data_IF_999949577919
#
_entry.id   IF_999949577919
#
_cell.length_a   1.000
_cell.length_b   1.000
_cell.length_c   1.000
_cell.angle_alpha   90.00
_cell.angle_beta   90.00
_cell.angle_gamma   90.00
#
_symmetry.space_group_name_H-M   'P 1'
#
loop_
_entity.id
_entity.type
_entity.pdbx_description
1 polymer ?
#
# COMPACT_ATOMS: atom_id res chain seq x y z
N UNK A 1 -63.62 -1.00 23.06
CA UNK A 1 -62.79 -1.17 21.93
C UNK A 1 -61.22 0.07 22.61
N UNK A 2 -60.35 -1.10 23.05
CA UNK A 2 -58.97 -0.39 23.15
C UNK A 2 -58.32 0.19 22.33
N UNK A 3 -58.44 1.45 22.20
CA UNK A 3 -57.84 2.44 21.00
C UNK A 3 -56.04 2.23 21.36
N UNK A 4 -55.73 1.63 20.64
CA UNK A 4 -54.40 1.50 20.43
C UNK A 4 -53.66 2.63 19.48
N UNK A 5 -53.10 3.95 20.66
CA UNK A 5 -52.60 5.12 20.17
C UNK A 5 -50.54 4.41 19.80
N UNK A 6 -50.41 4.25 18.35
CA UNK A 6 -49.35 4.26 17.90
C UNK A 6 -48.62 5.59 18.59
N UNK A 7 -47.64 5.44 19.24
CA UNK A 7 -46.86 6.46 19.58
C UNK A 7 -45.74 6.84 18.31
N UNK A 8 -45.86 7.89 18.18
CA UNK A 8 -44.72 8.57 16.96
C UNK A 8 -43.26 8.31 17.32
N UNK A 9 -42.71 7.03 16.77
CA UNK A 9 -41.47 6.81 16.89
C UNK A 9 -41.14 8.23 16.22
N UNK A 10 -40.10 9.09 17.03
CA UNK A 10 -39.56 10.22 16.40
C UNK A 10 -37.85 10.11 16.93
N UNK A 11 -37.59 9.23 16.16
CA UNK A 11 -36.01 9.45 15.97
C UNK A 11 -35.36 10.92 15.29
N UNK A 12 -34.06 11.68 16.11
CA UNK A 12 -33.39 13.02 15.87
C UNK A 12 -32.29 12.88 14.86
N UNK A 13 -31.94 12.89 13.81
CA UNK A 13 -30.76 12.55 13.07
C UNK A 13 -30.11 13.89 14.14
N UNK A 14 -28.81 13.80 14.51
CA UNK A 14 -27.70 14.38 14.88
C UNK A 14 -26.76 14.75 14.07
N UNK A 15 -26.67 14.29 13.27
CA UNK A 15 -24.86 13.96 12.55
C UNK A 15 -24.30 13.06 13.39
N UNK A 16 -22.63 13.23 13.32
CA UNK A 16 -21.78 12.75 13.43
C UNK A 16 -21.82 12.63 15.54
N UNK A 17 -21.40 12.12 16.11
CA UNK A 17 -21.45 12.17 17.47
C UNK A 17 -20.12 13.55 18.06
N UNK A 18 -20.35 14.20 18.78
CA UNK A 18 -19.25 15.26 19.51
C UNK A 18 -19.37 14.81 20.90
N UNK A 19 -17.96 14.79 21.70
CA UNK A 19 -17.73 15.36 22.82
C UNK A 19 -18.29 15.92 23.46
N UNK A 20 -19.03 16.09 24.54
CA UNK A 20 -19.76 17.62 25.50
C UNK A 20 -20.98 17.79 24.82
N UNK A 21 -21.57 17.23 24.42
CA UNK A 21 -22.64 17.49 23.12
C UNK A 21 -23.80 16.75 24.29
N UNK A 22 -24.94 17.45 24.37
CA UNK A 22 -26.21 16.96 25.44
C UNK A 22 -26.41 15.83 24.31
N UNK A 23 -27.04 14.72 24.48
CA UNK A 23 -27.56 14.20 23.86
C UNK A 23 -29.18 13.45 24.59
N UNK A 24 -30.25 13.11 23.97
CA UNK A 24 -31.44 12.97 24.94
C UNK A 24 -31.88 11.72 24.07
N UNK A 25 -32.78 10.92 24.72
CA UNK A 25 -33.66 9.19 24.31
C UNK A 25 -33.84 9.83 22.85
N UNK A 26 -33.86 8.75 22.18
CA UNK A 26 -34.31 8.76 20.32
C UNK A 26 -33.35 9.91 19.67
N UNK A 27 -32.43 10.68 20.16
CA UNK A 27 -31.03 11.05 19.22
C UNK A 27 -29.95 9.94 18.33
N UNK A 28 -30.30 10.20 17.18
CA UNK A 28 -29.67 8.96 16.43
C UNK A 28 -28.09 10.14 16.13
N UNK A 29 -27.00 9.18 15.87
CA UNK A 29 -25.58 9.55 16.30
C UNK A 29 -25.13 8.62 14.88
N UNK A 30 -24.21 9.37 13.97
CA UNK A 30 -23.24 8.15 13.50
C UNK A 30 -21.79 8.49 14.27
N UNK A 31 -21.01 7.16 14.77
CA UNK A 31 -19.83 7.13 15.01
C UNK A 31 -18.87 6.06 14.12
N UNK A 32 -18.18 6.36 13.29
CA UNK A 32 -17.46 5.74 12.30
C UNK A 32 -18.28 5.06 11.48
N UNK A 33 -18.47 4.03 10.90
CA UNK A 33 -19.09 3.10 9.87
C UNK A 33 -20.53 3.08 10.37
N UNK A 34 -20.64 3.07 12.04
CA UNK A 34 -22.14 2.58 12.63
C UNK A 34 -23.20 3.91 13.69
N UNK A 35 -24.12 3.44 13.19
CA UNK A 35 -25.20 4.86 13.59
C UNK A 35 -25.65 4.00 14.93
N UNK A 36 -25.80 5.01 16.06
CA UNK A 36 -26.32 4.67 17.44
C UNK A 36 -27.27 5.40 17.80
N UNK A 37 -28.78 5.47 18.73
CA UNK A 37 -29.53 5.71 19.36
C UNK A 37 -29.10 5.78 20.64
N UNK A 38 -29.52 7.15 21.01
CA UNK A 38 -29.53 7.58 22.67
C UNK A 38 -30.41 6.14 22.99
N UNK A 39 -30.26 5.91 24.32
CA UNK A 39 -30.94 5.02 24.76
C UNK A 39 -31.19 5.89 26.72
N UNK A 40 -30.31 6.74 27.00
CA UNK A 40 -30.20 7.45 28.21
C UNK A 40 -29.60 8.99 27.91
N UNK A 41 -30.71 9.64 28.63
CA UNK A 41 -30.51 11.14 28.43
C UNK A 41 -28.78 11.57 28.99
N UNK A 42 -27.88 11.85 28.25
CA UNK A 42 -26.74 12.15 29.14
C UNK A 42 -26.10 13.37 28.12
N UNK A 43 -24.59 13.72 28.80
CA UNK A 43 -23.88 14.48 27.96
C UNK A 43 -22.53 13.69 27.51
N UNK A 44 -22.30 13.92 26.70
CA UNK A 44 -21.07 12.84 25.92
C UNK A 44 -19.76 13.42 26.44
N UNK A 45 -19.50 12.04 26.40
CA UNK A 45 -17.63 12.25 27.71
C UNK A 45 -16.90 12.64 26.34
N UNK A 46 -15.34 12.28 26.80
CA UNK A 46 -14.62 12.54 26.37
C UNK A 46 -14.14 11.57 24.75
N UNK A 47 -14.62 10.55 25.56
CA UNK A 47 -14.55 9.04 24.54
C UNK A 47 -15.93 8.34 24.63
N UNK A 48 -16.38 8.06 23.23
CA UNK A 48 -17.59 7.66 23.08
C UNK A 48 -17.47 5.85 23.45
N UNK A 49 -16.22 5.50 23.53
CA UNK A 49 -16.55 4.18 24.34
C UNK A 49 -17.16 4.28 25.78
N UNK A 50 -16.42 5.13 26.14
CA UNK A 50 -17.15 5.52 27.70
C UNK A 50 -18.83 5.97 28.18
N UNK A 51 -19.68 6.22 26.91
CA UNK A 51 -20.83 6.42 26.36
C UNK A 51 -21.76 5.09 26.77
N UNK A 52 -20.67 4.38 25.57
CA UNK A 52 -21.38 2.89 25.08
C UNK A 52 -20.88 2.10 26.50
N UNK A 53 -19.92 1.90 27.19
CA UNK A 53 -19.87 1.03 28.12
C UNK A 53 -21.02 1.03 29.03
N UNK A 54 -21.46 2.63 29.50
CA UNK A 54 -22.30 2.86 30.02
C UNK A 54 -23.61 2.93 29.72
N UNK A 55 -24.00 2.03 28.99
CA UNK A 55 -25.13 1.65 28.25
C UNK A 55 -26.24 2.88 27.75
N UNK A 56 -25.33 4.11 27.57
CA UNK A 56 -26.12 5.47 27.14
C UNK A 56 -26.42 5.08 25.27
N UNK A 57 -25.58 4.40 25.04
CA UNK A 57 -25.85 4.05 23.43
C UNK A 57 -26.32 2.63 23.11
N UNK A 58 -27.20 2.47 22.23
CA UNK A 58 -28.08 0.95 21.36
C UNK A 58 -27.37 1.31 20.14
N UNK A 59 -26.74 -0.01 19.27
CA UNK A 59 -26.65 0.08 18.31
C UNK A 59 -27.91 -0.03 17.26
N UNK A 60 -27.66 0.70 16.52
CA UNK A 60 -29.14 0.89 15.44
C UNK A 60 -29.09 0.24 13.96
N UNK A 61 -27.60 0.72 13.37
CA UNK A 61 -26.88 0.00 12.13
C UNK A 61 -25.57 0.31 12.37
N UNK A 62 -25.55 -1.19 11.49
CA UNK A 62 -23.90 -1.77 11.37
C UNK A 62 -23.50 -1.52 9.64
N UNK A 63 -23.02 -0.13 9.72
CA UNK A 63 -22.63 0.05 8.70
C UNK A 63 -20.89 0.73 8.00
N UNK A 64 -20.24 1.07 7.34
CA UNK A 64 -18.93 0.88 6.74
C UNK A 64 -18.83 2.47 6.58
N UNK A 65 -17.35 3.08 7.12
CA UNK A 65 -17.14 4.11 6.33
C UNK A 65 -15.28 4.07 5.74
N UNK A 66 -15.65 4.41 4.67
CA UNK A 66 -14.24 4.64 3.58
C UNK A 66 -13.06 5.86 3.99
N UNK A 67 -12.34 5.55 5.07
CA UNK A 67 -11.21 6.41 4.94
C UNK A 67 -10.39 6.72 3.87
N UNK A 68 -10.12 5.99 2.95
CA UNK A 68 -9.41 6.33 2.01
C UNK A 68 -7.92 5.28 2.14
N UNK A 69 -6.96 5.93 1.93
CA UNK A 69 -5.05 5.71 2.13
C UNK A 69 -5.11 5.57 3.97
N UNK A 70 -4.62 4.11 4.70
CA UNK A 70 -4.19 4.66 6.31
C UNK A 70 -2.97 5.93 6.51
N UNK A 71 -3.36 6.49 7.49
CA UNK A 71 -2.34 7.25 7.62
C UNK A 71 -2.41 7.30 9.43
N UNK A 72 -1.03 8.57 9.54
CA UNK A 72 -0.55 7.84 10.85
C UNK A 72 -1.16 9.05 11.93
N UNK A 73 -1.27 9.43 12.88
CA UNK A 73 -1.87 10.30 13.81
C UNK A 73 -3.16 10.29 13.71
N UNK A 74 -4.01 9.40 12.76
CA UNK A 74 -5.54 9.61 12.77
C UNK A 74 -6.43 8.55 13.70
N UNK A 75 -7.54 9.21 14.00
CA UNK A 75 -7.99 8.23 14.89
C UNK A 75 -9.09 7.58 14.10
N UNK A 76 -9.14 6.49 13.88
CA UNK A 76 -10.02 5.40 13.88
C UNK A 76 -11.02 4.90 14.80
N UNK A 77 -11.98 4.67 13.98
CA UNK A 77 -13.58 4.00 14.54
C UNK A 77 -13.74 2.88 13.86
N UNK A 78 -14.42 2.05 14.68
CA UNK A 78 -14.84 0.95 14.73
C UNK A 78 -15.91 0.92 13.22
N UNK A 79 -15.24 -0.22 11.87
CA UNK A 79 -15.95 -0.06 10.96
C UNK A 79 -15.46 0.95 10.19
N UNK A 80 -14.41 1.46 10.32
CA UNK A 80 -13.66 2.80 9.34
C UNK A 80 -12.86 1.58 8.81
N UNK A 81 -12.96 2.37 6.89
CA UNK A 81 -12.29 0.89 6.29
C UNK A 81 -11.29 2.08 5.74
N UNK A 82 -9.98 1.43 5.48
CA UNK A 82 -8.89 2.17 5.20
C UNK A 82 -7.45 0.89 4.15
N UNK A 83 -7.28 1.26 3.14
CA UNK A 83 -6.17 1.00 2.30
C UNK A 83 -4.78 0.68 2.80
N UNK A 84 -4.19 -0.17 2.94
CA UNK A 84 -2.78 -0.01 3.33
C UNK A 84 -1.88 -0.89 2.64
N UNK A 85 -1.13 -0.89 1.68
CA UNK A 85 -0.50 -1.43 0.78
C UNK A 85 -1.27 -2.30 -0.67
N UNK A 86 -1.14 -3.30 -0.69
CA UNK A 86 -2.24 -3.95 -1.45
C UNK A 86 -3.42 -4.35 -0.65
N UNK A 87 -3.74 -4.19 0.24
CA UNK A 87 -4.99 -4.42 1.03
C UNK A 87 -5.92 -3.82 1.54
N UNK A 88 -7.10 -3.46 1.88
CA UNK A 88 -8.43 -3.41 2.46
C UNK A 88 -8.78 -3.72 3.84
N UNK A 89 -8.54 -3.02 5.05
CA UNK A 89 -8.40 -2.79 5.93
C UNK A 89 -9.58 -2.68 6.91
N UNK A 90 -10.40 -3.05 7.79
CA UNK A 90 -11.53 -2.57 8.35
C UNK A 90 -11.23 -2.29 10.26
N UNK A 91 -11.54 -1.34 10.68
CA UNK A 91 -11.10 -1.16 11.85
C UNK A 91 -12.15 -2.11 12.64
N UNK A 92 -12.02 -2.98 13.93
CA UNK A 92 -12.33 -3.67 14.66
C UNK A 92 -12.56 -2.95 15.78
N UNK A 93 -11.93 -2.16 16.05
CA UNK A 93 -11.34 -1.63 17.91
C UNK A 93 -11.15 0.39 17.41
N UNK A 94 -12.01 0.98 17.96
CA UNK A 94 -11.26 2.45 17.96
C UNK A 94 -10.07 2.94 18.85
N UNK A 95 -9.13 3.48 17.84
CA UNK A 95 -7.61 3.81 17.95
C UNK A 95 -7.05 4.94 17.24
N UNK A 96 -6.15 5.59 17.65
CA UNK A 96 -5.36 6.25 16.88
C UNK A 96 -4.33 6.02 16.61
N UNK A 97 -4.13 5.66 15.30
CA UNK A 97 -2.80 5.22 14.71
C UNK A 97 -1.19 5.99 15.01
N UNK A 98 -0.13 4.94 15.08
CA UNK A 98 1.20 5.41 15.50
C UNK A 98 1.46 6.67 15.04
N UNK A 99 2.48 7.53 15.32
CA UNK A 99 2.72 8.96 15.38
C UNK A 99 4.42 8.40 14.28
N UNK A 100 5.06 7.26 14.74
CA UNK A 100 6.57 6.92 13.55
C UNK A 100 6.19 6.65 12.66
N UNK A 101 6.77 7.87 11.57
CA UNK A 101 7.24 7.59 10.09
C UNK A 101 7.79 6.04 9.31
N UNK A 102 8.53 5.86 10.26
CA UNK A 102 8.48 4.79 9.78
C UNK A 102 8.15 2.99 10.21
N UNK A 103 6.99 3.19 11.18
CA UNK A 103 5.86 2.18 11.64
C UNK A 103 4.80 2.44 10.74
N UNK A 104 4.08 1.09 10.50
CA UNK A 104 2.76 1.41 9.48
C UNK A 104 1.47 0.38 9.98
N UNK A 105 0.40 0.40 9.50
CA UNK A 105 -0.76 -0.31 10.25
C UNK A 105 -0.17 -1.42 11.00
N UNK A 106 1.18 -2.26 10.62
CA UNK A 106 1.51 -3.27 11.52
C UNK A 106 1.46 -2.87 13.21
N UNK A 107 2.17 -2.54 13.41
CA UNK A 107 2.34 -2.00 14.70
C UNK A 107 0.54 -1.88 15.68
N UNK A 108 -0.46 -1.57 14.75
CA UNK A 108 -1.69 -1.65 15.23
C UNK A 108 -2.37 -2.86 14.98
N UNK A 109 -1.83 -4.00 14.30
CA UNK A 109 -2.59 -4.89 13.75
C UNK A 109 -3.67 -5.82 14.54
N UNK A 110 -3.40 -5.35 15.63
CA UNK A 110 -5.02 -5.84 16.81
C UNK A 110 -5.96 -5.48 16.54
N UNK A 111 -6.01 -3.93 16.30
CA UNK A 111 -7.20 -3.16 15.60
C UNK A 111 -7.81 -3.52 14.27
N UNK A 112 -7.40 -3.60 13.61
CA UNK A 112 -7.48 -4.23 12.12
C UNK A 112 -7.65 -5.62 11.85
N UNK A 113 -9.24 -5.71 11.04
CA UNK A 113 -9.10 -7.07 10.46
C UNK A 113 -9.31 -6.84 8.87
N UNK A 114 -8.83 -7.73 7.79
CA UNK A 114 -8.23 -8.12 7.02
C UNK A 114 -9.63 -7.55 5.78
N UNK A 115 -10.01 -6.70 5.44
CA UNK A 115 -11.02 -6.99 4.98
C UNK A 115 -10.87 -7.41 3.01
N UNK A 116 -10.28 -6.74 2.52
CA UNK A 116 -10.30 -7.46 0.88
C UNK A 116 -8.50 -7.76 0.93
N UNK A 117 -8.35 -8.65 0.18
CA UNK A 117 -6.66 -8.96 -1.02
C UNK A 117 -6.79 -8.00 -1.40
N UNK A 118 -5.32 -7.94 -2.87
CA UNK A 118 -5.56 -7.13 -4.03
C UNK A 118 -3.94 -6.55 -3.61
N UNK A 119 -3.46 -5.96 -4.77
CA UNK A 119 -2.20 -5.50 -5.51
C UNK A 119 -2.18 -4.29 -5.20
N UNK A 120 -1.37 -3.34 -4.96
CA UNK A 120 -0.80 -2.10 -5.24
C UNK A 120 0.07 -1.33 -6.22
N UNK A 121 -0.34 -1.68 -7.58
CA UNK A 121 1.09 -1.04 -8.15
C UNK A 121 2.01 0.54 -7.74
N UNK A 122 2.83 0.59 -7.54
CA UNK A 122 3.88 1.38 -7.47
C UNK A 122 4.60 2.27 -9.03
N UNK A 123 4.77 1.70 -9.69
CA UNK A 123 5.21 1.67 -11.02
C UNK A 123 6.96 1.32 -10.64
N UNK A 124 7.76 2.09 -10.73
CA UNK A 124 9.19 1.79 -10.87
C UNK A 124 10.09 1.58 -9.28
N UNK A 125 10.58 0.53 -8.57
CA UNK A 125 11.09 0.46 -7.69
C UNK A 125 12.39 2.15 -7.59
N UNK A 126 12.52 2.12 -6.39
CA UNK A 126 12.94 3.50 -5.77
C UNK A 126 13.60 3.47 -4.45
N UNK A 127 14.69 4.07 -4.28
CA UNK A 127 15.07 4.26 -3.09
C UNK A 127 14.74 5.17 -1.84
N UNK A 128 15.18 4.45 -1.25
CA UNK A 128 14.49 5.74 0.54
C UNK A 128 12.97 5.54 1.06
N UNK A 129 12.03 4.31 0.05
CA UNK A 129 10.59 4.41 -0.27
C UNK A 129 10.48 2.85 0.76
N UNK A 130 9.35 3.58 1.19
CA UNK A 130 8.80 2.70 2.30
C UNK A 130 7.51 1.80 1.02
N UNK A 131 8.34 0.18 1.22
CA UNK A 131 7.02 -0.49 0.44
C UNK A 131 6.26 -1.46 1.57
N UNK A 132 4.97 -1.30 1.23
CA UNK A 132 4.58 -2.78 1.62
C UNK A 132 3.54 -3.81 1.41
N UNK A 133 3.15 -4.55 2.23
CA UNK A 133 3.07 -5.87 1.74
C UNK A 133 2.33 -5.95 0.57
N UNK A 134 1.89 -6.97 -0.66
CA UNK A 134 1.29 -6.75 -1.94
C UNK A 134 1.24 -5.44 -2.24
N UNK A 135 2.58 -4.75 -2.29
CA UNK A 135 2.97 -3.36 -3.16
C UNK A 135 3.97 -4.08 -4.71
N UNK A 136 3.78 -3.77 -5.50
CA UNK A 136 3.96 -4.36 -7.01
C UNK A 136 4.46 -3.17 -7.43
N UNK A 137 5.90 -3.59 -7.85
CA UNK A 137 6.82 -2.69 -7.89
C UNK A 137 7.52 -3.31 -9.80
N UNK A 138 7.97 -2.33 -10.89
CA UNK A 138 8.76 -2.72 -12.01
C UNK A 138 10.39 -2.01 -11.30
N UNK A 139 11.39 -3.34 -11.95
CA UNK A 139 12.56 -3.29 -11.92
C UNK A 139 13.34 -4.11 -12.26
N UNK A 140 13.92 -3.72 -13.63
CA UNK A 140 14.67 -4.06 -14.74
C UNK A 140 12.95 -4.66 -15.95
N UNK A 141 12.99 -6.08 -16.20
CA UNK A 141 12.19 -6.49 -17.18
C UNK A 141 11.10 -7.74 -16.11
N UNK A 142 11.21 -7.46 -15.18
CA UNK A 142 10.67 -7.95 -13.60
C UNK A 142 9.96 -7.42 -13.19
N UNK A 143 8.37 -7.45 -13.00
CA UNK A 143 7.50 -6.88 -11.97
C UNK A 143 7.62 -7.66 -11.06
N UNK A 144 7.93 -7.26 -9.57
CA UNK A 144 8.15 -7.96 -8.15
C UNK A 144 7.01 -7.07 -7.00
N UNK A 145 6.43 -8.24 -6.46
CA UNK A 145 5.86 -8.33 -5.82
C UNK A 145 6.56 -7.92 -4.07
N UNK A 146 6.09 -7.01 -2.75
CA UNK A 146 6.68 -7.38 -1.79
C UNK A 146 5.85 -7.74 -0.52
N UNK A 147 6.77 -9.02 0.28
CA UNK A 147 5.85 -10.11 0.56
C UNK A 147 6.30 -9.82 1.86
N UNK A 148 7.25 -8.38 2.31
CA UNK A 148 7.23 -7.90 3.39
C UNK A 148 7.99 -6.66 3.66
N UNK A 149 6.60 -5.99 4.33
CA UNK A 149 7.18 -4.36 4.55
C UNK A 149 8.26 -4.09 4.60
N UNK A 150 9.11 -3.36 3.96
CA UNK A 150 10.04 -2.31 4.60
C UNK A 150 10.15 -0.58 4.03
N UNK A 151 11.65 -0.42 4.56
CA UNK A 151 12.27 0.88 3.65
C UNK A 151 12.95 -0.09 2.58
N UNK A 152 13.19 0.69 1.32
CA UNK A 152 14.34 -0.26 0.51
C UNK A 152 15.61 0.89 0.34
N UNK A 153 16.64 0.54 0.08
CA UNK A 153 17.79 0.91 0.39
C UNK A 153 18.25 2.30 -0.35
N UNK A 154 19.07 3.22 0.79
CA UNK A 154 19.55 4.14 0.20
C UNK A 154 20.27 4.59 -1.06
N UNK A 155 20.79 3.29 -1.38
CA UNK A 155 21.93 3.20 -2.71
C UNK A 155 21.25 2.79 -3.81
N UNK A 156 21.53 3.41 -4.74
CA UNK A 156 21.23 2.88 -6.06
C UNK A 156 22.01 2.07 -7.16
N UNK A 157 23.62 2.14 -6.12
CA UNK A 157 24.42 0.80 -6.39
C UNK A 157 24.02 -0.64 -6.57
N UNK A 158 23.13 -0.82 -5.39
CA UNK A 158 22.43 -2.62 -4.85
C UNK A 158 21.58 -2.71 -5.60
N UNK A 159 20.88 -1.68 -5.61
CA UNK A 159 19.37 -1.86 -6.22
C UNK A 159 17.99 -2.59 -5.33
N UNK A 160 16.98 -3.11 -6.40
CA UNK A 160 16.27 -3.69 -5.19
C UNK A 160 17.12 -5.49 -4.75
N UNK A 161 18.44 -5.45 -5.36
CA UNK A 161 19.26 -6.96 -5.46
C UNK A 161 19.58 -6.50 -3.76
N UNK A 162 19.53 -5.73 -3.08
CA UNK A 162 19.90 -5.38 -1.53
C UNK A 162 18.89 -5.89 -0.60
N UNK A 163 17.52 -5.81 -0.66
CA UNK A 163 16.73 -6.11 -0.35
C UNK A 163 15.28 -7.81 -1.43
N UNK A 164 16.51 -8.10 -1.70
CA UNK A 164 16.03 -9.75 -2.43
C UNK A 164 15.20 -10.22 -1.51
N UNK A 165 15.52 -10.43 -0.34
CA UNK A 165 14.26 -11.55 0.65
C UNK A 165 13.53 -10.85 1.26
N UNK A 166 12.67 -9.60 0.66
CA UNK A 166 11.40 -9.08 1.00
C UNK A 166 10.62 -8.81 -0.50
N UNK A 167 11.13 -9.52 -1.65
CA UNK A 167 10.43 -9.39 -2.50
C UNK A 167 10.32 -10.67 -3.65
N UNK A 168 9.17 -11.19 -4.20
CA UNK A 168 8.58 -12.20 -5.04
C UNK A 168 8.55 -11.80 -6.18
N UNK A 169 9.19 -12.33 -7.28
CA UNK A 169 9.37 -11.99 -8.67
C UNK A 169 7.64 -12.44 -9.07
N UNK A 170 6.73 -11.39 -9.34
CA UNK A 170 5.60 -12.05 -9.92
C UNK A 170 5.28 -11.72 -11.52
N UNK A 171 6.13 -11.16 -12.17
CA UNK A 171 6.21 -11.65 -13.29
C UNK A 171 7.36 -10.95 -13.75
N UNK A 172 7.52 -11.85 -14.99
CA UNK A 172 8.86 -11.79 -15.65
C UNK A 172 8.67 -11.43 -16.87
N UNK A 173 9.44 -9.98 -17.57
CA UNK A 173 9.46 -9.61 -18.95
C UNK A 173 10.89 -9.35 -19.48
N UNK A 174 10.97 -8.51 -20.72
CA UNK A 174 11.94 -7.61 -21.01
C UNK A 174 11.96 -6.57 -20.80
N UNK A 175 13.29 -5.81 -20.73
CA UNK A 175 12.94 -4.23 -20.14
C UNK A 175 14.25 -3.78 -21.60
N UNK A 176 13.63 -3.23 -22.90
CA UNK A 176 14.84 -2.90 -23.59
C UNK A 176 15.35 -1.95 -23.33
N UNK A 177 16.63 -1.20 -23.12
CA UNK A 177 17.36 -0.36 -23.06
C UNK A 177 17.97 0.18 -24.20
N UNK A 178 18.26 -0.17 -25.59
CA UNK A 178 18.51 -0.17 -26.89
C UNK A 178 20.43 -0.14 -26.86
N UNK A 179 21.15 0.45 -26.98
CA UNK A 179 22.20 -0.14 -27.38
C UNK A 179 22.84 -0.13 -25.68
N UNK A 180 24.10 -1.27 -25.75
CA UNK A 180 25.20 -1.11 -24.27
C UNK A 180 25.74 -0.03 -24.35
N UNK A 181 25.48 0.36 -23.35
CA UNK A 181 26.85 1.45 -22.58
C UNK A 181 27.51 0.91 -21.27
N UNK A 182 28.68 1.71 -21.20
CA UNK A 182 29.50 1.88 -20.36
C UNK A 182 29.54 2.49 -18.96
N UNK A 183 29.31 2.21 -17.70
CA UNK A 183 29.18 2.67 -16.65
C UNK A 183 27.82 2.46 -16.24
N UNK A 184 26.73 2.22 -17.21
CA UNK A 184 25.60 1.56 -17.05
C UNK A 184 24.96 0.76 -15.50
N UNK A 185 24.30 1.21 -15.12
CA UNK A 185 23.67 0.23 -14.38
C UNK A 185 22.60 -0.53 -14.76
N UNK A 186 22.91 -1.68 -15.26
CA UNK A 186 21.78 -2.67 -15.63
C UNK A 186 20.87 -3.54 -14.46
N UNK A 187 19.99 -4.43 -15.00
CA UNK A 187 18.88 -4.56 -13.57
C UNK A 187 18.60 -6.38 -14.64
N UNK A 188 18.52 -7.61 -13.73
CA UNK A 188 18.12 -8.49 -14.47
C UNK A 188 16.84 -8.46 -15.33
N UNK A 189 16.73 -8.98 -16.62
CA UNK A 189 16.08 -9.16 -17.53
C UNK A 189 16.25 -7.86 -17.89
N UNK A 190 17.03 -6.67 -18.08
CA UNK A 190 17.21 -5.43 -18.99
C UNK A 190 17.79 -6.73 -20.12
N UNK A 191 17.21 -5.88 -21.50
CA UNK A 191 17.99 -6.19 -22.56
C UNK A 191 18.65 -5.21 -23.48
N UNK A 192 19.68 -5.39 -24.46
CA UNK A 192 20.38 -4.52 -24.75
C UNK A 192 20.90 -4.79 -26.02
N UNK A 193 20.99 -3.96 -27.21
CA UNK A 193 21.83 -4.56 -28.67
C UNK A 193 23.44 -4.06 -28.02
N UNK A 194 24.07 -5.10 -28.63
CA UNK A 194 25.51 -5.21 -28.61
C UNK A 194 26.37 -5.61 -29.62
N UNK A 195 26.89 -5.12 -30.69
CA UNK A 195 27.46 -6.14 -31.79
C UNK A 195 26.48 -6.67 -32.73
N UNK A 196 25.64 -6.27 -32.78
CA UNK A 196 24.42 -6.63 -33.75
C UNK A 196 24.30 -7.59 -33.08
N UNK A 197 23.74 -7.76 -31.91
CA UNK A 197 23.25 -9.12 -31.49
C UNK A 197 22.43 -8.79 -29.81
N UNK A 198 21.79 -9.38 -29.56
CA UNK A 198 20.94 -8.83 -28.36
C UNK A 198 21.13 -9.62 -27.15
N UNK A 199 21.60 -8.89 -26.04
CA UNK A 199 21.71 -9.95 -25.01
C UNK A 199 20.77 -9.57 -23.67
N UNK A 200 20.62 -10.10 -22.84
CA UNK A 200 19.63 -10.21 -21.88
C UNK A 200 20.70 -9.88 -20.36
N UNK A 201 20.16 -9.44 -19.59
CA UNK A 201 21.61 -9.39 -18.52
C UNK A 201 20.37 -10.05 -16.97
N UNK A 202 21.39 -11.27 -17.24
CA UNK A 202 20.99 -12.22 -15.90
C UNK A 202 21.31 -12.11 -14.61
N UNK A 203 22.52 -10.98 -14.28
CA UNK A 203 22.76 -10.64 -13.33
C UNK A 203 23.15 -9.34 -12.98
N UNK A 204 22.77 -8.19 -12.18
CA UNK A 204 22.08 -6.99 -11.74
C UNK A 204 23.76 -6.37 -11.52
N UNK A 205 24.19 -5.61 -12.60
CA UNK A 205 25.66 -5.19 -11.78
C UNK A 205 25.62 -3.46 -12.79
N UNK A 206 26.83 -3.01 -12.13
CA UNK A 206 27.13 -1.22 -12.87
C UNK A 206 28.32 -2.01 -14.32
N UNK A 207 27.72 -1.47 -15.68
CA UNK A 207 28.90 -2.01 -16.75
C UNK A 207 29.82 -1.58 -16.08
N UNK A 208 30.95 -2.11 -17.13
CA UNK A 208 32.54 -1.15 -17.08
C UNK A 208 32.76 0.42 -17.68
N UNK A 209 33.47 0.54 -16.60
CA UNK A 209 33.63 2.00 -17.47
C UNK A 209 34.58 2.32 -18.26
N UNK A 210 35.11 1.17 -18.98
CA UNK A 210 36.51 1.45 -19.97
C UNK A 210 35.58 0.62 -21.30
N UNK A 211 35.52 1.90 -22.17
CA UNK A 211 35.29 1.66 -23.64
C UNK A 211 35.42 0.59 -24.04
N UNK A 212 37.10 0.71 -23.47
CA UNK A 212 37.88 -0.46 -24.90
C UNK A 212 37.56 -1.22 -24.69
N UNK A 213 36.98 -2.56 -23.30
CA UNK A 213 36.30 -3.67 -22.82
C UNK A 213 35.15 -4.69 -23.51
N UNK A 214 34.20 -3.34 -23.49
CA UNK A 214 33.06 -3.81 -24.04
C UNK A 214 32.35 -4.35 -22.99
N UNK A 215 30.79 -4.97 -23.87
CA UNK A 215 29.89 -5.94 -22.81
C UNK A 215 30.87 -7.30 -22.53
N UNK A 216 31.83 -7.70 -23.71
CA UNK A 216 32.81 -8.83 -23.15
C UNK A 216 33.67 -8.77 -21.44
N UNK A 217 33.75 -7.67 -20.70
CA UNK A 217 34.40 -7.43 -19.82
C UNK A 217 33.16 -8.08 -18.64
N UNK A 218 31.92 -7.84 -19.16
CA UNK A 218 31.02 -7.97 -18.06
C UNK A 218 30.04 -9.72 -18.84
N UNK A 219 30.92 -10.26 -19.35
CA UNK A 219 30.17 -11.47 -20.15
C UNK A 219 29.71 -12.35 -19.25
N UNK A 220 29.94 -12.58 -18.61
CA UNK A 220 29.16 -13.95 -17.22
C UNK A 220 27.81 -13.04 -16.61
N UNK A 221 27.73 -11.66 -16.81
CA UNK A 221 26.59 -11.12 -16.53
C UNK A 221 25.16 -10.84 -17.55
N UNK A 222 25.30 -11.48 -18.64
CA UNK A 222 25.00 -11.12 -19.82
C UNK A 222 24.69 -12.90 -20.09
N UNK A 223 23.37 -13.02 -21.16
CA UNK A 223 23.26 -14.57 -21.66
C UNK A 223 22.71 -13.67 -23.08
N UNK A 224 23.19 -14.33 -24.21
CA UNK A 224 22.83 -14.17 -25.61
C UNK A 224 21.35 -14.52 -25.71
N UNK A 225 20.36 -13.53 -26.37
CA UNK A 225 18.90 -13.49 -26.23
C UNK A 225 18.39 -14.17 -27.98
N UNK A 226 19.48 -13.07 -28.81
CA UNK A 226 19.07 -13.03 -30.22
C UNK A 226 19.98 -12.55 -31.03
N UNK A 227 20.34 -13.71 -32.28
CA UNK A 227 20.82 -12.52 -33.25
C UNK A 227 20.28 -11.22 -33.93
N UNK A 228 20.09 -10.69 -33.66
CA UNK A 228 20.27 -9.75 -34.63
C UNK A 228 20.86 -8.93 -36.07
N UNK A 229 20.58 -7.74 -36.71
CA UNK A 229 21.31 -7.45 -38.07
C UNK A 229 21.43 -5.78 -37.49
N UNK A 230 23.17 -5.61 -37.52
CA UNK A 230 23.74 -4.52 -37.32
C UNK A 230 24.10 -3.83 -38.85
N UNK A 231 23.51 -2.72 -38.95
CA UNK A 231 23.37 -1.75 -40.11
C UNK A 231 24.85 -0.90 -39.86
N UNK A 232 25.96 -1.67 -40.83
CA UNK A 232 27.43 -0.35 -40.69
C UNK A 232 27.36 0.49 -41.43
N UNK A 233 26.07 1.38 -41.95
CA UNK A 233 26.36 2.41 -43.25
C UNK A 233 26.91 1.49 -44.82
N UNK A 234 26.93 2.55 -45.40
CA UNK A 234 27.47 2.55 -46.61
C UNK A 234 28.92 2.12 -46.45
N UNK A 235 29.26 0.91 -47.75
CA UNK A 235 30.47 0.67 -47.65
C UNK A 235 31.55 1.91 -48.60
N UNK A 236 32.58 2.14 -47.87
CA UNK A 236 33.07 3.53 -48.08
C UNK A 236 33.90 2.75 -49.50
#
# INVERSE_FOLDING_TARGET
>A
MAEFKLGRIRFVWKGAWYTGTIYSVDDVVRYGGRTYICVVNHTANAEFQVDLTAANWALMSDGQEWKGDWSLNTTYKPNDIVKYGGYIYIANTGHTSTSSASDGLEVDSSKWDLFIEGFDYKSSWAINTRYKVNDLVKYGGTIYLCITEHTSAATTSLGLENDQAKWEAFSKGFNWLNTWATGTRYKVNDTVSYGGQIYVCVTGHTSNASAAQGLEADQAKWEYLHKGIEYKGAFA
#
